data_IF_664344625360
#
_entry.id   IF_664344625360
#
_cell.length_a   1.000
_cell.length_b   1.000
_cell.length_c   1.000
_cell.angle_alpha   90.00
_cell.angle_beta   90.00
_cell.angle_gamma   90.00
#
_symmetry.space_group_name_H-M   'P 1'
#
loop_
_entity.id
_entity.type
_entity.pdbx_description
1 polymer ?
#
# COMPACT_ATOMS: atom_id res chain seq x y z
N UNK A 1 1.88 -9.36 -6.25
CA UNK A 1 0.59 -8.81 -5.92
C UNK A 1 -0.49 -8.18 -6.80
N UNK A 2 -1.60 -8.40 -6.90
CA UNK A 2 -2.55 -7.89 -8.08
C UNK A 2 -2.93 -6.52 -7.84
N UNK A 3 -3.19 -5.80 -9.15
CA UNK A 3 -4.23 -4.05 -8.29
C UNK A 3 -4.42 -4.54 -8.12
N UNK A 4 -5.87 -5.37 -7.97
CA UNK A 4 -7.02 -5.04 -6.77
C UNK A 4 -6.37 -5.61 -5.46
N UNK A 5 -5.42 -6.61 -5.23
CA UNK A 5 -4.74 -6.40 -3.62
C UNK A 5 -4.52 -4.92 -3.38
N UNK A 6 -3.79 -4.15 -4.26
CA UNK A 6 -2.92 -3.21 -4.29
C UNK A 6 -4.53 -1.98 -3.21
N UNK A 7 -5.13 -2.02 -4.48
CA UNK A 7 -6.92 -1.40 -4.36
C UNK A 7 -7.10 -1.65 -3.06
N UNK A 8 -7.41 -2.55 -2.62
CA UNK A 8 -7.98 -3.11 -1.35
C UNK A 8 -7.76 -2.25 0.06
N UNK A 9 -6.25 -3.08 0.09
CA UNK A 9 -4.89 -2.15 1.03
C UNK A 9 -5.62 -0.27 1.01
N UNK A 10 -5.41 -0.10 0.06
CA UNK A 10 -5.21 1.41 -0.09
C UNK A 10 -7.30 1.77 0.19
N UNK A 11 -7.95 1.02 -0.07
CA UNK A 11 -9.23 1.61 0.48
C UNK A 11 -9.61 1.00 1.55
N UNK A 12 -9.20 0.73 2.55
CA UNK A 12 -9.52 -0.05 3.56
C UNK A 12 -8.83 0.75 4.43
N UNK A 13 -7.42 1.00 4.26
CA UNK A 13 -6.48 2.26 4.75
C UNK A 13 -6.78 3.92 4.94
N UNK A 14 -7.82 4.29 3.95
CA UNK A 14 -8.20 5.37 3.91
C UNK A 14 -9.49 5.81 4.39
N UNK A 15 -10.34 4.25 4.34
CA UNK A 15 -11.96 4.26 5.00
C UNK A 15 -12.04 3.95 6.10
N UNK A 16 -10.96 3.49 6.90
CA UNK A 16 -11.25 2.21 8.02
C UNK A 16 -10.23 2.73 8.62
N UNK A 17 -10.01 3.48 9.67
CA UNK A 17 -8.82 4.50 10.00
C UNK A 17 -8.92 3.34 11.35
N UNK A 18 -9.45 2.83 12.17
CA UNK A 18 -9.73 2.02 12.70
C UNK A 18 -9.27 0.14 12.91
N UNK A 19 -9.08 -0.11 11.32
CA UNK A 19 -8.47 -1.10 10.55
C UNK A 19 -7.13 -1.02 10.28
N UNK A 20 -6.67 -0.31 10.22
CA UNK A 20 -4.74 -0.03 9.96
C UNK A 20 -4.03 -0.48 10.79
N UNK A 21 -4.12 -1.01 12.13
CA UNK A 21 -3.41 -1.70 12.81
C UNK A 21 -3.37 -3.19 12.33
N UNK A 22 -5.03 -3.48 12.14
CA UNK A 22 -5.14 -4.48 11.46
C UNK A 22 -4.44 -5.24 10.41
N UNK A 23 -4.11 -4.67 9.39
CA UNK A 23 -3.23 -4.80 8.44
C UNK A 23 -1.74 -4.82 8.87
N UNK A 24 -1.38 -3.41 9.54
CA UNK A 24 -0.10 -3.47 9.92
C UNK A 24 0.25 -5.17 10.79
N UNK A 25 -0.91 -5.43 11.39
CA UNK A 25 -0.46 -6.86 12.21
C UNK A 25 -0.61 -8.25 11.18
N UNK A 26 -1.03 -8.10 10.04
CA UNK A 26 -1.22 -9.35 9.16
C UNK A 26 -0.47 -9.14 8.33
N UNK A 27 0.42 -7.92 7.95
CA UNK A 27 1.97 -8.26 7.57
C UNK A 27 2.63 -8.11 8.17
N UNK A 28 2.96 -8.14 9.87
CA UNK A 28 3.87 -8.52 10.92
C UNK A 28 3.89 -10.28 10.82
N UNK A 29 2.73 -10.88 11.08
CA UNK A 29 2.31 -11.79 10.86
C UNK A 29 2.88 -12.97 9.67
N UNK A 30 2.85 -12.01 8.54
CA UNK A 30 3.63 -12.67 7.13
C UNK A 30 5.31 -12.29 7.08
N UNK A 31 5.52 -11.68 7.96
CA UNK A 31 6.89 -11.74 8.54
C UNK A 31 7.53 -12.61 9.26
N UNK A 32 6.56 -13.10 10.22
CA UNK A 32 7.13 -14.04 11.48
C UNK A 32 6.98 -15.39 10.89
N UNK A 33 6.15 -15.47 9.78
CA UNK A 33 5.82 -16.91 9.24
C UNK A 33 6.80 -17.37 8.17
N UNK A 34 7.15 -16.66 7.41
CA UNK A 34 8.05 -16.57 6.14
C UNK A 34 9.47 -16.25 6.62
N UNK A 35 10.39 -16.72 5.69
CA UNK A 35 11.73 -16.40 5.63
C UNK A 35 11.61 -14.91 5.18
N UNK A 36 12.58 -14.14 6.09
CA UNK A 36 13.05 -13.05 6.40
C UNK A 36 12.95 -12.52 4.68
N UNK A 37 13.72 -13.02 3.82
CA UNK A 37 14.00 -12.71 2.66
C UNK A 37 12.79 -12.45 1.54
N UNK A 38 11.81 -12.93 2.26
CA UNK A 38 10.53 -12.81 0.95
C UNK A 38 9.62 -11.73 1.84
N UNK A 39 10.10 -11.31 2.91
CA UNK A 39 9.34 -10.09 3.99
C UNK A 39 10.35 -8.98 2.76
N UNK A 40 11.64 -9.06 3.09
CA UNK A 40 12.49 -7.76 2.42
C UNK A 40 11.91 -7.33 1.07
N UNK A 41 11.86 -8.64 0.44
CA UNK A 41 11.43 -7.99 -1.36
C UNK A 41 9.98 -7.97 -1.16
N UNK A 42 9.12 -8.26 -0.78
CA UNK A 42 8.20 -7.89 -0.27
C UNK A 42 7.97 -5.81 -0.03
N UNK A 43 8.11 -5.38 0.82
CA UNK A 43 8.57 -4.43 1.12
C UNK A 43 9.75 -3.61 0.47
N UNK A 44 10.35 -3.84 -0.13
CA UNK A 44 11.23 -3.47 -1.03
C UNK A 44 10.34 -3.43 -2.45
N UNK A 45 9.48 -4.08 -2.56
CA UNK A 45 8.65 -4.09 -4.00
C UNK A 45 7.20 -3.31 -3.71
N UNK A 46 6.80 -2.85 -2.72
CA UNK A 46 6.10 -2.05 -2.35
C UNK A 46 6.84 -1.20 -2.30
N UNK A 47 7.60 -0.34 -1.37
CA UNK A 47 8.76 0.79 -1.72
C UNK A 47 8.94 1.20 -2.94
N UNK A 48 9.08 0.54 -3.70
CA UNK A 48 9.61 1.11 -5.26
C UNK A 48 7.67 1.11 -6.14
N UNK A 49 6.88 0.36 -6.38
CA UNK A 49 5.68 0.62 -6.73
C UNK A 49 4.77 1.87 -6.05
N UNK A 50 5.35 2.28 -5.10
CA UNK A 50 5.05 3.43 -4.59
C UNK A 50 6.04 4.35 -4.13
N UNK A 51 6.73 4.85 -5.02
CA UNK A 51 8.25 5.57 -4.70
C UNK A 51 7.75 6.80 -5.05
N UNK A 52 6.94 7.14 -5.74
CA UNK A 52 6.35 8.67 -5.74
C UNK A 52 4.59 8.65 -6.27
N UNK A 53 4.34 9.94 -6.70
CA UNK A 53 2.90 9.92 -7.20
C UNK A 53 2.84 9.49 -8.24
N UNK A 54 3.86 9.27 -9.46
CA UNK A 54 2.94 8.82 -10.78
C UNK A 54 3.89 7.33 -10.78
N UNK A 55 4.49 6.70 -9.63
CA UNK A 55 4.92 5.49 -9.68
C UNK A 55 3.93 4.42 -10.21
N UNK A 56 4.45 3.64 -10.79
CA UNK A 56 3.53 2.47 -11.57
C UNK A 56 2.13 1.90 -10.54
N UNK A 57 2.28 1.83 -9.03
CA UNK A 57 1.72 1.17 -8.36
C UNK A 57 0.90 1.83 -8.11
N UNK A 58 0.73 3.09 -7.69
CA UNK A 58 -0.35 4.63 -8.20
C UNK A 58 -0.91 4.44 -8.96
N UNK A 59 -0.46 4.40 -9.97
CA UNK A 59 -1.74 4.15 -11.56
C UNK A 59 -1.97 3.00 -11.68
N UNK A 60 -1.25 1.88 -11.03
CA UNK A 60 -2.69 0.80 -11.02
C UNK A 60 -3.62 0.90 -9.91
N UNK A 61 -3.40 1.01 -9.23
CA UNK A 61 -4.60 1.51 -8.02
C UNK A 61 -5.34 2.64 -8.69
N UNK A 62 -4.62 3.87 -9.04
CA UNK A 62 -5.67 4.94 -9.49
C UNK A 62 -6.86 4.35 -10.96
N UNK A 63 -6.09 3.51 -11.08
CA UNK A 63 -7.41 2.66 -12.41
C UNK A 63 -8.55 1.88 -11.68
N UNK A 64 -8.15 1.30 -10.83
CA UNK A 64 -9.58 0.77 -9.81
C UNK A 64 -10.22 1.66 -9.05
N UNK A 65 -10.22 2.96 -8.65
CA UNK A 65 -10.78 3.59 -8.43
C UNK A 65 -11.79 4.73 -9.67
N UNK A 66 -13.04 4.90 -9.60
CA UNK A 66 -13.60 5.51 -9.62
C UNK A 66 -14.06 7.08 -9.02
N UNK A 67 -13.91 7.80 -9.65
CA UNK A 67 -13.86 9.06 -8.59
C UNK A 67 -14.13 10.37 -10.11
N UNK A 68 -14.91 11.40 -9.30
CA UNK A 68 -15.00 12.75 -10.52
C UNK A 68 -13.77 13.66 -9.55
N UNK A 69 -12.82 13.18 -9.39
CA UNK A 69 -11.86 14.13 -8.55
C UNK A 69 -10.82 14.31 -9.63
N UNK A 70 -9.80 15.16 -9.77
CA UNK A 70 -8.72 15.33 -10.59
C UNK A 70 -7.35 14.53 -10.36
N UNK A 71 -7.15 13.60 -11.29
CA UNK A 71 -6.23 12.58 -11.02
C UNK A 71 -5.12 13.07 -10.37
N UNK A 72 -4.17 14.15 -10.02
CA UNK A 72 -3.41 14.34 -9.51
C UNK A 72 -3.67 14.32 -8.10
N UNK A 73 -4.88 14.84 -7.87
CA UNK A 73 -5.57 14.44 -6.35
C UNK A 73 -5.38 13.05 -5.64
N UNK A 74 -6.30 12.75 -6.74
CA UNK A 74 -6.09 10.99 -6.34
C UNK A 74 -5.02 10.17 -6.39
N UNK A 75 -4.04 10.45 -7.27
CA UNK A 75 -2.27 9.80 -7.19
C UNK A 75 -1.67 10.63 -6.02
N UNK A 76 -2.08 11.58 -5.88
CA UNK A 76 -1.10 11.64 -4.00
C UNK A 76 -2.13 11.44 -2.69
N UNK A 77 -3.27 11.22 -3.39
CA UNK A 77 -3.78 10.93 -2.09
C UNK A 77 -3.68 8.94 -1.87
N UNK A 78 -3.32 8.28 -3.11
CA UNK A 78 -2.62 7.39 -3.14
C UNK A 78 -1.22 6.91 -2.23
N UNK A 79 -0.34 7.88 -2.85
CA UNK A 79 0.70 7.84 -2.98
C UNK A 79 0.80 7.77 -1.08
N UNK A 80 0.22 8.82 -0.91
CA UNK A 80 0.28 9.19 0.71
C UNK A 80 0.03 7.93 1.82
N UNK A 81 -1.41 7.04 1.03
CA UNK A 81 -1.44 6.56 2.05
C UNK A 81 -0.88 5.56 2.21
N UNK A 82 0.11 4.64 1.21
CA UNK A 82 1.00 3.79 1.31
C UNK A 82 2.24 4.51 1.82
N UNK A 83 2.45 5.25 1.69
CA UNK A 83 3.57 5.82 2.54
C UNK A 83 3.53 5.79 3.94
N UNK A 84 2.10 6.02 4.64
CA UNK A 84 1.80 5.59 6.32
C UNK A 84 1.60 4.03 6.23
N UNK A 85 1.67 3.33 5.14
CA UNK A 85 1.43 2.01 5.52
C UNK A 85 3.25 1.42 5.51
N UNK A 86 3.80 1.71 4.79
CA UNK A 86 5.18 1.64 4.33
C UNK A 86 6.01 1.72 6.15
N UNK A 87 5.60 3.28 6.34
CA UNK A 87 6.04 3.88 7.77
C UNK A 87 5.56 3.05 9.18
N UNK A 88 4.54 2.31 9.25
CA UNK A 88 3.93 1.81 9.73
C UNK A 88 4.06 -0.19 10.11
N UNK A 89 4.89 -0.20 8.95
CA UNK A 89 5.15 -2.06 8.64
C UNK A 89 6.68 -1.99 9.42
N UNK A 90 7.06 -3.56 9.33
CA UNK A 90 8.50 -3.42 10.16
C UNK A 90 9.51 -2.79 8.81
N UNK A 91 10.53 -2.42 9.38
CA UNK A 91 11.66 -1.90 8.45
C UNK A 91 12.37 -3.21 7.70
N UNK A 92 12.24 -4.31 8.96
CA UNK A 92 13.35 -5.42 8.32
C UNK A 92 12.42 -6.62 8.79
#
# INVERSE_FOLDING_TARGET
>A
MQAKDLYYIFETWMNYPDRRDDIVREIDELRRRYPRRWYDRFRANLGRLFSSDIAEGVLLVAQQYSTDEPEELVHRRIYQAFQGLLRAIPAD
#
